data_IF_687564658959
#
_entry.id   IF_687564658959
#
_cell.length_a   1.000
_cell.length_b   1.000
_cell.length_c   1.000
_cell.angle_alpha   90.00
_cell.angle_beta   90.00
_cell.angle_gamma   90.00
#
_symmetry.space_group_name_H-M   'P 1'
#
loop_
_entity.id
_entity.type
_entity.pdbx_description
1 polymer ?
#
# COMPACT_ATOMS: atom_id res chain seq x y z
N UNK A 1 44.90 18.83 -30.26
CA UNK A 1 44.71 17.98 -29.53
C UNK A 1 43.92 18.91 -27.98
N UNK A 2 44.62 20.55 -27.73
CA UNK A 2 44.73 21.20 -27.23
C UNK A 2 42.91 21.89 -27.77
N UNK A 3 43.35 22.86 -28.80
CA UNK A 3 42.12 23.20 -29.66
C UNK A 3 40.74 22.57 -29.76
N UNK A 4 40.75 21.17 -29.91
CA UNK A 4 39.79 20.71 -29.77
C UNK A 4 39.21 20.03 -28.34
N UNK A 5 40.20 19.70 -27.25
CA UNK A 5 39.47 20.08 -26.21
C UNK A 5 38.93 20.77 -25.25
N UNK A 6 39.64 22.29 -25.77
CA UNK A 6 38.92 23.62 -25.93
C UNK A 6 37.56 23.78 -26.05
N UNK A 7 37.60 23.36 -27.38
CA UNK A 7 36.11 23.51 -28.28
C UNK A 7 35.00 22.34 -27.45
N UNK A 8 35.16 21.07 -27.21
CA UNK A 8 34.63 20.39 -26.75
C UNK A 8 34.18 20.87 -25.54
N UNK A 9 34.56 21.82 -24.43
CA UNK A 9 34.68 22.35 -23.36
C UNK A 9 33.95 23.40 -23.60
N UNK A 10 33.27 24.55 -24.73
CA UNK A 10 32.53 25.18 -24.91
C UNK A 10 31.55 24.34 -25.14
N UNK A 11 31.08 23.51 -25.89
CA UNK A 11 29.95 23.02 -26.53
C UNK A 11 29.51 22.62 -25.26
N UNK A 12 30.37 21.95 -24.58
CA UNK A 12 29.73 21.05 -23.07
C UNK A 12 29.02 22.14 -21.68
N UNK A 13 29.97 23.58 -21.84
CA UNK A 13 29.39 24.78 -20.87
C UNK A 13 27.97 25.07 -21.51
N UNK A 14 27.86 25.31 -23.08
CA UNK A 14 26.53 25.93 -23.38
C UNK A 14 25.45 24.90 -23.33
N UNK A 15 25.60 24.13 -23.77
CA UNK A 15 24.47 22.27 -23.23
C UNK A 15 24.19 22.28 -22.12
N UNK A 16 25.02 22.65 -20.85
CA UNK A 16 24.75 22.93 -19.50
C UNK A 16 24.18 24.29 -19.52
N UNK A 17 24.33 25.52 -19.95
CA UNK A 17 23.65 26.30 -19.76
C UNK A 17 21.96 26.22 -19.96
N UNK A 18 22.05 25.86 -21.43
CA UNK A 18 20.82 25.50 -21.48
C UNK A 18 19.76 24.38 -21.04
N UNK A 19 20.72 23.57 -20.48
CA UNK A 19 20.18 22.39 -19.23
C UNK A 19 19.81 23.29 -18.22
N UNK A 20 20.18 24.30 -17.81
CA UNK A 20 19.33 24.62 -16.62
C UNK A 20 18.82 25.61 -17.01
N UNK A 21 18.54 26.51 -18.08
CA UNK A 21 17.48 27.28 -18.48
C UNK A 21 16.06 26.32 -18.43
N UNK A 22 16.11 25.13 -19.33
CA UNK A 22 15.23 24.34 -19.15
C UNK A 22 14.79 23.57 -17.95
N UNK A 23 15.51 23.82 -16.77
CA UNK A 23 15.37 22.61 -15.45
C UNK A 23 14.17 24.52 -15.04
N UNK A 24 14.99 25.84 -15.53
CA UNK A 24 14.06 26.45 -14.40
C UNK A 24 12.63 26.92 -15.17
N UNK A 25 12.74 26.76 -16.62
CA UNK A 25 11.26 26.44 -16.99
C UNK A 25 10.25 25.71 -16.78
N UNK A 26 11.08 24.24 -16.41
CA UNK A 26 10.22 23.56 -16.16
C UNK A 26 9.74 23.31 -14.68
N UNK A 27 10.46 23.91 -13.82
CA UNK A 27 10.01 24.35 -12.62
C UNK A 27 8.92 25.60 -12.38
N UNK A 28 8.77 26.61 -12.95
CA UNK A 28 8.15 27.63 -13.25
C UNK A 28 6.69 26.94 -14.16
N UNK A 29 6.41 25.74 -14.75
CA UNK A 29 5.56 25.31 -15.37
C UNK A 29 4.62 24.29 -14.33
N UNK A 30 5.63 23.46 -13.32
CA UNK A 30 5.20 22.91 -12.54
C UNK A 30 4.24 23.90 -11.21
N UNK A 31 4.89 24.53 -10.88
CA UNK A 31 4.44 25.87 -10.43
C UNK A 31 2.58 26.23 -10.80
N UNK A 32 3.18 26.52 -11.76
CA UNK A 32 1.76 27.42 -12.42
C UNK A 32 0.95 25.92 -12.89
N UNK A 33 1.13 24.87 -13.26
CA UNK A 33 -0.05 24.18 -13.26
C UNK A 33 -0.76 23.32 -11.57
N UNK A 34 0.60 23.17 -10.65
CA UNK A 34 0.17 22.82 -9.56
C UNK A 34 -0.50 23.93 -9.23
N UNK A 35 -0.77 25.29 -9.11
CA UNK A 35 -1.60 26.54 -8.72
C UNK A 35 -3.14 26.04 -9.39
N UNK A 36 -2.93 25.97 -10.53
CA UNK A 36 -4.16 26.23 -11.64
C UNK A 36 -5.07 24.35 -11.01
N UNK A 37 -4.20 23.26 -10.65
CA UNK A 37 -5.40 22.41 -10.36
C UNK A 37 -5.38 22.56 -8.73
N UNK A 38 -5.05 23.35 -8.02
CA UNK A 38 -5.66 23.36 -6.58
C UNK A 38 -6.54 24.57 -6.37
N UNK A 39 -6.34 25.49 -7.65
CA UNK A 39 -7.77 26.24 -7.55
C UNK A 39 -9.01 25.88 -8.20
N UNK A 40 -8.80 24.84 -9.46
CA UNK A 40 -10.17 23.81 -10.10
C UNK A 40 -10.21 23.39 -8.76
N UNK A 41 -9.77 22.44 -8.11
CA UNK A 41 -10.40 21.15 -7.07
C UNK A 41 -10.51 21.87 -6.03
N UNK A 42 -10.57 23.17 -5.61
CA UNK A 42 -11.04 24.17 -4.55
C UNK A 42 -12.66 24.38 -4.66
N UNK A 43 -12.44 25.24 -6.36
CA UNK A 43 -13.85 25.57 -7.11
C UNK A 43 -14.72 23.61 -7.29
N UNK A 44 -14.48 22.57 -7.38
CA UNK A 44 -14.69 21.85 -7.68
C UNK A 44 -15.46 21.47 -5.87
N UNK A 45 -14.98 21.32 -4.91
CA UNK A 45 -15.28 21.18 -3.49
C UNK A 45 -16.07 21.84 -3.38
N UNK A 46 -16.51 23.13 -3.59
CA UNK A 46 -17.63 24.70 -3.29
C UNK A 46 -18.23 23.93 -3.73
N UNK A 47 -18.68 23.54 -5.05
CA UNK A 47 -19.66 23.19 -5.85
C UNK A 47 -20.20 22.15 -5.61
N UNK A 48 -19.37 21.15 -4.71
CA UNK A 48 -19.86 19.57 -4.40
C UNK A 48 -20.60 19.62 -3.17
N UNK A 49 -19.91 20.78 -2.15
CA UNK A 49 -20.96 21.20 -1.08
C UNK A 49 -22.27 22.06 -1.45
N UNK A 50 -22.45 23.10 -2.43
CA UNK A 50 -23.95 23.80 -3.13
C UNK A 50 -24.57 22.70 -3.47
N UNK A 51 -24.30 21.59 -4.24
CA UNK A 51 -24.95 20.52 -4.73
C UNK A 51 -25.60 19.65 -3.32
N UNK A 52 -24.87 19.64 -2.29
CA UNK A 52 -25.24 18.63 -1.40
C UNK A 52 -26.49 19.36 -0.26
N UNK A 53 -26.67 20.50 -0.54
CA UNK A 53 -27.72 21.48 -0.07
C UNK A 53 -28.46 21.71 -0.80
N UNK A 54 -28.90 21.51 -2.24
CA UNK A 54 -29.66 21.38 -3.01
C UNK A 54 -30.50 19.94 -2.84
N UNK A 55 -29.72 18.94 -2.42
CA UNK A 55 -30.33 17.98 -2.60
C UNK A 55 -31.24 17.23 -1.71
N UNK A 56 -31.37 18.08 -0.52
CA UNK A 56 -32.63 18.25 0.79
C UNK A 56 -33.93 18.91 -0.09
N UNK A 57 -34.09 19.47 -1.14
CA UNK A 57 -35.33 20.12 -1.62
C UNK A 57 -35.49 20.03 -2.51
N UNK A 58 -35.18 19.08 -3.49
CA UNK A 58 -35.58 19.02 -4.80
C UNK A 58 -36.80 18.01 -5.34
N UNK A 59 -36.75 18.12 -6.86
CA UNK A 59 -38.17 17.09 -7.41
C UNK A 59 -37.03 16.25 -7.90
N UNK A 60 -38.13 14.92 -8.15
CA UNK A 60 -37.01 13.79 -8.98
C UNK A 60 -36.51 14.35 -10.66
N UNK A 61 -37.08 14.88 -11.20
CA UNK A 61 -36.15 15.56 -12.51
C UNK A 61 -34.47 16.14 -11.97
N UNK A 62 -34.66 16.95 -10.90
CA UNK A 62 -33.49 17.83 -10.28
C UNK A 62 -33.03 16.85 -9.68
N UNK A 63 -32.94 15.72 -8.55
CA UNK A 63 -31.74 14.71 -8.53
C UNK A 63 -31.54 14.08 -9.71
N UNK A 64 -31.90 13.84 -10.79
CA UNK A 64 -31.23 12.88 -11.55
C UNK A 64 -29.73 14.02 -12.24
N UNK A 65 -30.06 15.05 -12.69
CA UNK A 65 -29.15 16.09 -12.98
C UNK A 65 -28.13 16.48 -11.91
N UNK A 66 -28.96 16.11 -10.89
CA UNK A 66 -27.59 16.42 -9.34
C UNK A 66 -26.76 15.09 -9.04
N UNK A 67 -27.75 13.80 -9.55
CA UNK A 67 -26.41 12.89 -9.78
C UNK A 67 -25.12 12.76 -11.16
N UNK A 68 -25.91 13.36 -11.99
CA UNK A 68 -24.77 13.77 -13.37
C UNK A 68 -23.75 14.64 -12.90
N UNK A 69 -24.15 15.68 -12.43
CA UNK A 69 -23.06 16.52 -11.81
C UNK A 69 -21.85 15.92 -11.10
N UNK A 70 -22.80 14.92 -9.79
CA UNK A 70 -21.81 14.47 -8.89
C UNK A 70 -20.92 13.34 -9.44
N UNK A 71 -21.34 13.07 -10.38
CA UNK A 71 -20.39 11.85 -11.45
C UNK A 71 -19.41 12.53 -12.30
N UNK A 72 -19.71 13.99 -12.85
CA UNK A 72 -18.77 14.46 -13.31
C UNK A 72 -17.74 15.18 -12.61
N UNK A 73 -17.99 15.52 -11.09
CA UNK A 73 -17.12 15.97 -10.37
C UNK A 73 -16.56 14.72 -10.37
N UNK A 74 -16.92 13.62 -9.71
CA UNK A 74 -15.86 12.55 -9.39
C UNK A 74 -14.98 12.18 -10.63
N UNK A 75 -15.34 12.64 -12.13
CA UNK A 75 -14.56 12.60 -13.12
C UNK A 75 -13.64 13.03 -13.21
N UNK A 76 -13.56 14.56 -13.12
CA UNK A 76 -13.11 15.98 -13.21
C UNK A 76 -11.67 15.36 -11.49
N UNK A 77 -12.50 15.19 -10.45
CA UNK A 77 -10.89 14.94 -9.52
C UNK A 77 -10.26 13.62 -9.92
N UNK A 78 -10.67 12.69 -10.58
CA UNK A 78 -10.01 11.65 -11.07
C UNK A 78 -8.97 11.79 -12.23
N UNK A 79 -9.05 12.95 -13.11
CA UNK A 79 -8.25 13.66 -13.58
C UNK A 79 -7.51 14.31 -13.11
N UNK A 80 -7.70 14.80 -12.23
CA UNK A 80 -6.67 15.98 -11.62
C UNK A 80 -5.73 15.01 -10.87
N UNK A 81 -6.30 13.73 -10.24
CA UNK A 81 -5.18 12.75 -9.45
C UNK A 81 -4.37 12.21 -10.25
N UNK A 82 -4.83 12.43 -11.90
CA UNK A 82 -3.81 12.13 -12.56
C UNK A 82 -2.81 12.96 -13.12
N UNK A 83 -3.17 14.43 -13.19
CA UNK A 83 -2.31 15.42 -13.34
C UNK A 83 -1.52 15.55 -12.29
N UNK A 84 -1.95 15.32 -11.38
CA UNK A 84 -0.99 15.54 -10.21
C UNK A 84 -0.04 14.56 -10.02
N UNK A 85 0.14 13.36 -10.71
CA UNK A 85 1.05 12.34 -10.39
C UNK A 85 2.22 12.73 -11.00
N UNK A 86 1.95 13.70 -12.05
CA UNK A 86 3.45 13.86 -12.72
C UNK A 86 3.92 15.73 -12.53
N UNK A 87 2.98 16.06 -11.20
CA UNK A 87 3.72 17.35 -10.34
C UNK A 87 4.94 17.00 -9.21
N UNK A 88 5.62 17.78 -8.96
CA UNK A 88 6.73 17.64 -7.24
C UNK A 88 4.96 17.57 -6.31
N UNK A 89 5.04 16.64 -5.56
CA UNK A 89 4.33 16.98 -3.93
C UNK A 89 5.34 17.37 -2.74
N UNK A 90 4.73 18.06 -2.30
CA UNK A 90 5.16 17.88 -1.15
C UNK A 90 5.13 16.39 -0.13
N UNK A 91 6.10 15.97 0.30
CA UNK A 91 6.10 14.68 1.16
C UNK A 91 4.90 14.61 1.74
N UNK A 92 4.31 13.51 2.92
CA UNK A 92 2.87 13.76 3.62
C UNK A 92 3.39 13.64 4.95
N UNK A 93 2.80 13.80 6.04
CA UNK A 93 3.33 13.92 7.40
C UNK A 93 4.55 12.47 7.78
N UNK A 94 4.01 11.44 7.59
CA UNK A 94 4.91 10.21 7.45
C UNK A 94 6.32 10.57 6.74
N UNK A 95 6.49 10.59 5.61
CA UNK A 95 7.17 10.73 4.90
C UNK A 95 8.49 11.76 5.04
N UNK A 96 7.94 13.18 5.52
CA UNK A 96 8.35 14.48 6.33
C UNK A 96 9.18 13.79 7.21
N UNK A 97 8.67 13.03 8.34
CA UNK A 97 8.94 12.38 9.65
C UNK A 97 10.53 11.98 9.41
N UNK A 98 10.08 10.68 8.54
CA UNK A 98 11.18 9.72 8.15
C UNK A 98 11.97 9.62 7.06
N UNK A 99 11.90 10.94 6.11
CA UNK A 99 12.89 11.52 5.58
C UNK A 99 13.24 12.62 4.86
N UNK A 100 12.58 13.27 5.87
CA UNK A 100 12.73 14.72 5.89
C UNK A 100 12.11 15.54 4.90
N UNK A 101 13.10 16.45 4.10
CA UNK A 101 12.26 17.07 2.86
C UNK A 101 12.81 16.89 1.52
N UNK A 102 13.65 15.43 1.70
CA UNK A 102 13.84 14.65 0.51
C UNK A 102 12.48 13.91 -0.61
N UNK A 103 12.69 15.07 -2.17
CA UNK A 103 11.77 15.20 -3.01
C UNK A 103 11.85 13.55 -3.73
N UNK A 104 10.46 12.50 -3.77
CA UNK A 104 10.75 11.46 -3.86
C UNK A 104 9.84 10.91 -4.98
N UNK A 105 9.53 12.62 -5.70
CA UNK A 105 8.26 12.39 -6.73
C UNK A 105 9.42 11.79 -7.86
N UNK A 106 8.56 10.45 -8.62
CA UNK A 106 9.05 10.10 -9.91
C UNK A 106 8.02 11.07 -11.08
N UNK A 107 8.97 11.66 -11.80
CA UNK A 107 8.13 12.21 -12.74
C UNK A 107 7.83 11.32 -14.37
N UNK A 108 8.97 10.31 -14.13
CA UNK A 108 8.75 9.63 -15.12
C UNK A 108 8.06 8.15 -15.45
N UNK A 109 7.22 7.90 -15.87
CA UNK A 109 5.93 6.48 -16.06
C UNK A 109 7.34 5.66 -16.02
N UNK A 110 8.04 5.57 -16.71
CA UNK A 110 9.05 4.28 -16.78
C UNK A 110 9.75 4.14 -15.54
N UNK A 111 10.30 5.25 -14.86
CA UNK A 111 10.83 5.29 -13.36
C UNK A 111 9.85 4.73 -12.10
N UNK A 112 8.69 5.35 -12.22
CA UNK A 112 7.66 4.48 -11.49
C UNK A 112 7.01 3.18 -11.70
N UNK A 113 7.08 2.84 -12.56
CA UNK A 113 7.30 1.08 -13.73
C UNK A 113 8.39 0.58 -12.31
N UNK A 114 9.52 0.68 -12.65
CA UNK A 114 10.75 0.39 -12.02
C UNK A 114 11.17 0.34 -10.86
N UNK A 115 10.02 1.33 -10.26
CA UNK A 115 10.48 1.23 -8.83
C UNK A 115 9.47 0.37 -8.17
N UNK A 116 8.22 0.10 -8.67
CA UNK A 116 6.77 -0.99 -8.27
C UNK A 116 7.60 -1.86 -8.63
N UNK A 117 8.14 -2.49 -9.60
CA UNK A 117 8.89 -3.87 -9.72
C UNK A 117 9.98 -3.98 -8.54
N UNK A 118 10.96 -3.26 -8.39
CA UNK A 118 12.13 -3.35 -7.24
C UNK A 118 11.03 -3.57 -5.62
N UNK A 119 10.26 -2.59 -6.07
CA UNK A 119 9.28 -2.77 -4.26
C UNK A 119 8.78 -4.71 -4.21
N UNK A 120 7.68 -5.27 -5.79
CA UNK A 120 7.66 -6.28 -5.48
C UNK A 120 8.36 -7.34 -5.26
N UNK A 121 9.93 -6.99 -6.20
CA UNK A 121 11.06 -7.93 -5.90
C UNK A 121 11.74 -7.78 -4.49
N UNK A 122 11.88 -6.79 -4.07
CA UNK A 122 12.29 -6.84 -2.43
C UNK A 122 10.99 -7.42 -1.54
N UNK A 123 9.81 -7.34 -1.63
CA UNK A 123 8.90 -8.19 -1.10
C UNK A 123 9.05 -9.64 -0.92
N UNK A 124 9.21 -10.10 -2.60
CA UNK A 124 9.87 -11.82 -2.56
C UNK A 124 10.98 -12.58 -1.87
N UNK A 125 11.67 -11.43 -1.82
CA UNK A 125 12.96 -11.48 -1.44
C UNK A 125 13.20 -11.53 0.07
N UNK A 126 12.31 -10.75 0.71
CA UNK A 126 12.34 -10.58 2.35
C UNK A 126 11.17 -11.69 2.97
N UNK A 127 10.02 -11.89 2.02
CA UNK A 127 8.95 -13.03 2.23
C UNK A 127 9.85 -14.34 2.36
N UNK A 128 11.29 -14.87 1.53
CA UNK A 128 11.42 -15.66 1.64
C UNK A 128 12.25 -16.14 2.83
N UNK A 129 13.09 -14.92 3.04
CA UNK A 129 14.33 -14.63 4.54
C UNK A 129 13.55 -14.96 5.80
N UNK A 130 11.96 -14.21 5.43
CA UNK A 130 11.54 -14.68 6.73
C UNK A 130 10.76 -16.16 6.67
N UNK A 131 10.55 -16.38 5.82
CA UNK A 131 9.60 -18.01 6.06
C UNK A 131 11.05 -18.76 6.44
N UNK A 132 12.10 -18.94 6.06
CA UNK A 132 12.99 -19.64 6.70
C UNK A 132 13.62 -19.12 7.70
N UNK A 133 14.02 -17.98 8.00
CA UNK A 133 14.30 -17.90 9.52
C UNK A 133 13.04 -18.15 10.85
N UNK A 134 12.10 -18.00 10.04
CA UNK A 134 10.39 -18.76 11.00
C UNK A 134 10.92 -20.49 11.05
N UNK A 135 11.02 -20.78 9.93
CA UNK A 135 11.51 -22.12 9.78
C UNK A 135 12.41 -22.64 10.93
N UNK A 136 13.95 -21.86 11.05
CA UNK A 136 14.82 -22.69 11.35
C UNK A 136 14.52 -21.79 13.15
N UNK A 137 14.23 -20.58 14.01
CA UNK A 137 13.59 -20.38 14.53
C UNK A 137 12.61 -21.50 15.32
N UNK A 138 11.60 -22.15 14.54
CA UNK A 138 11.30 -23.29 15.30
C UNK A 138 11.24 -24.53 15.32
N UNK A 139 12.22 -24.89 14.40
CA UNK A 139 13.02 -26.32 14.36
C UNK A 139 13.94 -26.44 14.77
N UNK A 140 14.93 -25.15 14.23
CA UNK A 140 16.44 -25.73 14.66
C UNK A 140 16.84 -25.12 15.69
N UNK A 141 16.93 -23.44 15.90
CA UNK A 141 17.17 -22.76 16.97
C UNK A 141 15.58 -22.53 18.08
N UNK A 142 16.14 -23.13 19.13
CA UNK A 142 15.10 -22.55 20.21
C UNK A 142 15.77 -22.11 21.20
N UNK A 143 16.21 -20.82 20.86
CA UNK A 143 17.09 -19.49 21.24
C UNK A 143 16.45 -18.42 21.22
N UNK A 144 16.11 -17.11 22.78
CA UNK A 144 15.27 -16.07 22.69
C UNK A 144 16.25 -15.11 21.91
N UNK A 145 17.67 -15.56 21.90
CA UNK A 145 18.31 -14.36 20.92
C UNK A 145 17.88 -14.54 19.39
N UNK A 146 17.49 -15.78 19.17
CA UNK A 146 17.31 -16.12 17.24
C UNK A 146 15.80 -15.35 16.95
N UNK A 147 15.26 -15.50 18.48
CA UNK A 147 13.86 -15.15 18.26
C UNK A 147 13.59 -13.49 17.93
N UNK A 148 14.27 -12.87 18.94
CA UNK A 148 14.66 -11.78 18.47
C UNK A 148 15.66 -11.02 18.00
N UNK A 149 16.20 -11.60 16.96
CA UNK A 149 16.65 -11.17 15.46
C UNK A 149 15.84 -11.35 14.87
N UNK A 150 15.26 -12.56 14.58
CA UNK A 150 13.84 -12.62 13.89
C UNK A 150 12.87 -11.23 13.55
N UNK A 151 12.28 -11.40 15.11
CA UNK A 151 11.36 -10.01 15.15
C UNK A 151 12.08 -8.69 14.76
N UNK A 152 13.16 -8.54 14.93
CA UNK A 152 13.52 -7.37 14.43
C UNK A 152 13.65 -6.94 12.96
N UNK A 153 14.23 -8.14 12.74
CA UNK A 153 14.01 -8.40 10.94
C UNK A 153 12.33 -7.88 10.43
N UNK A 154 11.61 -8.83 11.24
CA UNK A 154 10.26 -8.51 11.32
C UNK A 154 9.83 -6.92 11.13
N UNK A 155 10.31 -6.02 11.91
CA UNK A 155 10.61 -4.82 12.40
C UNK A 155 11.09 -4.15 11.51
N UNK A 156 11.99 -4.36 10.94
CA UNK A 156 12.59 -3.92 9.87
C UNK A 156 12.29 -3.86 8.45
N UNK A 157 11.34 -5.21 8.11
CA UNK A 157 11.07 -5.00 6.86
C UNK A 157 9.31 -4.89 6.61
N UNK A 158 8.42 -4.69 7.80
CA UNK A 158 7.16 -3.87 7.90
C UNK A 158 7.47 -2.21 8.07
N UNK A 159 8.75 -1.79 8.80
CA UNK A 159 9.14 -0.61 8.13
C UNK A 159 9.42 0.51 7.17
N UNK A 160 10.80 -0.68 6.04
CA UNK A 160 10.68 -0.82 4.56
C UNK A 160 9.45 -0.83 4.36
N UNK A 161 8.55 -1.70 4.23
CA UNK A 161 7.58 -1.60 3.41
C UNK A 161 6.58 -0.49 3.82
N UNK A 162 6.06 0.16 4.84
CA UNK A 162 5.80 1.50 5.16
C UNK A 162 6.28 3.06 4.16
N UNK A 163 7.52 2.62 4.05
CA UNK A 163 7.81 3.59 3.88
C UNK A 163 7.73 3.91 1.81
N UNK A 164 8.01 2.25 1.50
CA UNK A 164 8.16 2.56 0.04
C UNK A 164 6.62 2.31 -0.74
N UNK A 165 5.89 1.67 0.49
CA UNK A 165 4.40 2.34 0.01
C UNK A 165 3.83 3.64 -0.21
N UNK A 166 4.08 4.41 0.92
CA UNK A 166 4.08 5.53 1.37
C UNK A 166 4.51 6.68 -0.08
N UNK A 167 6.00 5.99 -0.99
CA UNK A 167 6.63 6.61 -1.66
C UNK A 167 5.67 6.27 -2.97
N UNK A 168 4.86 5.20 -3.15
CA UNK A 168 4.31 4.44 -4.36
C UNK A 168 3.09 5.46 -4.36
N UNK A 169 2.71 5.70 -3.14
CA UNK A 169 1.27 6.13 -3.18
C UNK A 169 1.42 7.46 -3.31
N UNK A 170 2.51 8.59 -3.00
CA UNK A 170 2.91 10.22 -3.27
C UNK A 170 3.36 9.94 -4.91
N UNK A 171 3.91 9.03 -5.80
CA UNK A 171 3.70 8.60 -7.29
C UNK A 171 2.39 8.53 -7.63
N UNK A 172 1.09 8.43 -7.37
CA UNK A 172 0.29 8.00 -7.95
C UNK A 172 -0.44 7.02 -7.96
N UNK A 173 0.18 5.70 -7.17
CA UNK A 173 -0.30 4.40 -6.77
C UNK A 173 -1.90 4.92 -5.79
N UNK A 174 -2.89 3.88 -6.62
CA UNK A 174 -3.90 3.62 -5.39
C UNK A 174 -3.94 2.91 -4.56
N UNK A 175 -3.14 3.01 -3.64
CA UNK A 175 -2.97 1.63 -2.56
C UNK A 175 -4.55 2.31 -1.55
N UNK A 176 -5.06 0.75 -1.41
CA UNK A 176 -6.42 1.20 -0.48
C UNK A 176 -5.81 1.50 1.15
N UNK A 177 -6.41 2.96 1.93
CA UNK A 177 -6.01 3.00 2.97
C UNK A 177 -5.89 1.80 4.04
N UNK A 178 -6.65 1.01 4.13
CA UNK A 178 -6.39 -0.21 5.26
C UNK A 178 -5.27 -0.92 4.96
N UNK A 179 -4.96 -0.96 3.30
CA UNK A 179 -3.78 -2.22 3.08
C UNK A 179 -2.65 -1.41 3.62
N UNK A 180 -2.29 -0.14 4.24
CA UNK A 180 -1.07 0.84 4.19
C UNK A 180 -1.29 0.44 5.96
N UNK A 181 -2.11 1.04 6.58
CA UNK A 181 -2.73 0.66 7.87
C UNK A 181 -2.03 -0.88 8.13
N UNK A 182 -2.28 -1.58 7.68
CA UNK A 182 -2.48 -3.05 8.14
C UNK A 182 -0.73 -2.84 8.05
N UNK A 183 0.19 -2.34 7.81
CA UNK A 183 1.35 -2.46 7.72
C UNK A 183 2.05 -1.64 8.55
N UNK A 184 1.30 -0.60 9.35
CA UNK A 184 1.61 -0.15 10.32
C UNK A 184 1.43 -0.70 11.47
N UNK A 185 -0.26 -1.60 11.74
CA UNK A 185 -0.31 -2.31 12.83
C UNK A 185 0.84 -3.51 13.01
N UNK A 186 1.12 -3.95 11.93
CA UNK A 186 2.10 -5.29 11.41
C UNK A 186 3.30 -4.78 12.32
N UNK A 187 4.05 -3.12 12.22
CA UNK A 187 5.36 -2.88 12.65
C UNK A 187 4.92 -2.92 14.19
N UNK A 188 3.91 -2.07 14.85
CA UNK A 188 3.76 -2.79 16.15
C UNK A 188 3.65 -3.57 16.85
N UNK A 189 3.00 -4.59 16.07
CA UNK A 189 2.77 -6.06 16.13
C UNK A 189 4.30 -6.64 16.13
N UNK A 190 4.94 -6.79 15.54
CA UNK A 190 6.30 -6.67 15.66
C UNK A 190 7.22 -6.41 16.54
N UNK A 191 7.15 -4.85 16.97
CA UNK A 191 7.67 -4.04 18.00
C UNK A 191 7.54 -5.21 19.33
N UNK A 192 6.13 -5.01 19.80
CA UNK A 192 5.80 -5.65 20.87
C UNK A 192 6.30 -7.22 21.25
N UNK A 193 6.17 -8.10 20.00
CA UNK A 193 7.30 -8.81 20.52
C UNK A 193 8.14 -8.96 20.39
N UNK A 194 8.75 -8.31 19.52
CA UNK A 194 10.16 -7.80 20.40
C UNK A 194 10.51 -7.58 21.50
N UNK A 195 9.89 -6.83 21.92
CA UNK A 195 9.95 -6.18 23.59
C UNK A 195 9.69 -6.99 24.55
N UNK A 196 9.09 -8.30 23.89
CA UNK A 196 7.81 -9.25 25.00
C UNK A 196 9.19 -10.12 25.85
N UNK A 197 9.59 -9.97 27.43
CA UNK A 197 10.41 -10.84 28.33
C UNK A 197 10.29 -12.12 27.78
N UNK A 198 11.64 -13.24 28.38
CA UNK A 198 11.39 -14.73 28.32
C UNK A 198 10.41 -14.81 29.39
N UNK A 199 9.38 -15.47 29.26
CA UNK A 199 8.23 -15.70 30.48
C UNK A 199 7.75 -17.33 30.31
N UNK A 200 7.10 -18.14 30.48
CA UNK A 200 6.00 -19.26 30.30
C UNK A 200 5.10 -18.67 28.92
N UNK A 201 4.68 -17.63 29.53
CA UNK A 201 3.60 -17.02 28.74
C UNK A 201 4.41 -16.67 27.13
N UNK A 202 5.61 -16.10 27.23
CA UNK A 202 6.47 -16.00 25.86
C UNK A 202 6.07 -17.27 25.37
N UNK A 203 6.38 -18.56 25.56
CA UNK A 203 7.07 -19.92 25.55
C UNK A 203 5.81 -20.33 24.66
N UNK A 204 4.65 -20.55 25.07
CA UNK A 204 3.47 -20.96 25.06
C UNK A 204 2.51 -20.39 23.71
N UNK A 205 2.96 -19.10 23.60
CA UNK A 205 2.49 -18.44 22.43
C UNK A 205 3.78 -18.17 21.26
N UNK A 206 4.65 -18.82 21.45
CA UNK A 206 5.80 -18.47 20.79
C UNK A 206 6.10 -19.81 19.09
N UNK A 207 5.51 -20.82 19.47
CA UNK A 207 5.49 -21.66 18.55
C UNK A 207 4.31 -21.58 17.17
N UNK A 208 3.27 -21.01 18.26
CA UNK A 208 1.95 -20.28 17.33
C UNK A 208 2.69 -19.41 16.96
N UNK A 209 2.91 -18.62 16.85
CA UNK A 209 3.20 -17.05 16.36
C UNK A 209 4.17 -17.39 14.98
N UNK A 210 5.54 -18.39 15.43
CA UNK A 210 6.11 -18.30 14.31
C UNK A 210 5.75 -19.41 12.88
N UNK A 211 4.44 -20.31 14.00
CA UNK A 211 3.61 -21.18 12.78
C UNK A 211 3.21 -20.34 11.59
N UNK A 212 2.31 -19.11 12.34
CA UNK A 212 1.33 -18.49 11.71
C UNK A 212 2.50 -17.57 10.75
N UNK A 213 3.74 -17.57 11.42
CA UNK A 213 4.87 -16.29 10.34
C UNK A 213 5.49 -17.57 9.19
N UNK A 214 5.63 -18.52 9.22
CA UNK A 214 5.42 -19.64 8.26
C UNK A 214 4.44 -19.72 7.22
N UNK A 215 3.43 -19.93 7.65
CA UNK A 215 2.09 -19.75 6.98
C UNK A 215 1.85 -18.57 6.18
N UNK A 216 1.70 -17.55 6.77
CA UNK A 216 1.85 -16.12 6.73
C UNK A 216 2.66 -15.86 5.28
N UNK A 217 4.03 -16.13 5.51
CA UNK A 217 5.02 -15.72 4.20
C UNK A 217 4.34 -16.77 2.87
N UNK A 218 4.56 -17.79 3.17
CA UNK A 218 4.20 -19.00 1.99
C UNK A 218 2.81 -18.03 1.48
N UNK A 219 1.50 -17.54 1.69
CA UNK A 219 0.68 -17.02 1.47
C UNK A 219 1.38 -15.63 0.94
N UNK A 220 2.28 -15.06 1.03
CA UNK A 220 2.97 -13.72 0.50
C UNK A 220 3.47 -14.28 -0.73
N UNK A 221 4.14 -15.25 -0.62
CA UNK A 221 4.91 -15.87 -1.67
C UNK A 221 4.42 -16.63 -3.16
N UNK A 222 2.94 -17.22 -2.52
CA UNK A 222 1.93 -17.74 -3.53
C UNK A 222 1.19 -16.46 -4.33
N UNK A 223 0.68 -15.00 -3.22
CA UNK A 223 0.43 -13.96 -4.48
C UNK A 223 1.31 -13.03 -4.96
N UNK A 224 2.81 -13.13 -4.94
CA UNK A 224 3.39 -12.62 -5.69
C UNK A 224 3.88 -13.84 -6.71
N UNK A 225 3.89 -14.51 -7.00
CA UNK A 225 3.92 -15.24 -8.21
C UNK A 225 2.10 -14.85 -9.19
N UNK A 226 1.19 -15.28 -8.45
CA UNK A 226 0.10 -15.26 -8.95
C UNK A 226 -0.52 -13.56 -9.13
N UNK A 227 0.24 -12.90 -8.54
CA UNK A 227 0.15 -11.28 -9.17
C UNK A 227 1.12 -11.00 -10.64
N UNK A 228 2.16 -11.20 -10.39
CA UNK A 228 2.88 -11.37 -11.55
C UNK A 228 2.55 -11.64 -12.63
N UNK A 229 1.80 -12.57 -12.72
CA UNK A 229 1.50 -13.65 -13.65
C UNK A 229 0.32 -13.10 -14.39
N UNK A 230 -0.35 -12.24 -13.30
CA UNK A 230 -1.42 -11.27 -14.23
C UNK A 230 -1.13 -10.34 -15.06
N UNK A 231 0.23 -9.15 -13.85
CA UNK A 231 0.52 -8.10 -14.91
C UNK A 231 1.48 -8.37 -15.86
N UNK A 232 1.91 -9.84 -16.04
CA UNK A 232 2.48 -10.08 -17.51
C UNK A 232 1.88 -10.15 -18.53
N UNK A 233 0.39 -10.92 -17.84
CA UNK A 233 -0.79 -11.51 -19.30
C UNK A 233 -1.05 -9.39 -19.68
N UNK A 234 -1.41 -8.88 -18.45
CA UNK A 234 -1.75 -7.63 -18.87
C UNK A 234 -0.92 -6.92 -19.76
N UNK A 235 0.54 -6.87 -19.42
CA UNK A 235 1.95 -6.19 -20.66
C UNK A 235 1.85 -6.63 -21.71
N UNK A 236 1.17 -7.87 -21.76
CA UNK A 236 1.69 -8.67 -23.32
C UNK A 236 0.19 -8.07 -24.22
N UNK A 237 -0.73 -7.90 -23.54
CA UNK A 237 -2.28 -7.38 -24.19
C UNK A 237 -2.06 -5.87 -24.76
N UNK A 238 -1.06 -5.06 -24.16
CA UNK A 238 -0.88 -3.67 -24.10
C UNK A 238 -1.47 -2.94 -23.20
N UNK A 239 -2.57 -3.75 -22.39
CA UNK A 239 -3.49 -2.94 -21.35
C UNK A 239 -2.66 -2.41 -20.29
N UNK A 240 -1.75 -2.34 -20.01
CA UNK A 240 -1.06 -1.96 -18.57
C UNK A 240 -0.48 -0.39 -18.75
N UNK A 241 -1.85 0.26 -18.40
CA UNK A 241 -1.78 1.91 -18.36
C UNK A 241 -1.46 2.48 -16.79
N UNK A 242 -1.61 1.58 -15.85
CA UNK A 242 -1.92 2.11 -14.18
C UNK A 242 -0.92 1.17 -13.68
N UNK A 243 -0.48 1.90 -13.01
CA UNK A 243 0.75 1.83 -11.73
C UNK A 243 -0.08 -0.05 -10.96
N UNK A 244 -0.84 0.34 -10.64
CA UNK A 244 -1.91 -0.98 -9.86
C UNK A 244 -2.56 -1.86 -10.78
N UNK A 245 -2.66 -2.89 -10.39
CA UNK A 245 -3.79 -3.50 -11.11
C UNK A 245 -5.19 -3.78 -10.13
N UNK A 246 -5.82 -3.24 -11.11
CA UNK A 246 -7.60 -3.15 -10.54
C UNK A 246 -8.14 -4.19 -10.91
N UNK A 247 -9.16 -4.67 -9.52
CA UNK A 247 -9.78 -5.26 -9.13
C UNK A 247 -10.82 -5.73 -10.12
N UNK A 248 -10.96 -4.92 -11.31
CA UNK A 248 -12.25 -5.52 -11.56
C UNK A 248 -11.94 -6.50 -13.32
N UNK A 249 -10.50 -6.37 -13.33
CA UNK A 249 -10.08 -7.00 -14.38
C UNK A 249 -9.73 -8.70 -14.01
N UNK A 250 -9.64 -8.91 -12.88
CA UNK A 250 -9.12 -10.21 -12.69
C UNK A 250 -10.26 -11.10 -11.92
N UNK A 251 -11.44 -11.44 -12.70
CA UNK A 251 -12.78 -11.96 -11.83
C UNK A 251 -11.87 -13.62 -11.25
N UNK A 252 -11.05 -14.03 -11.95
CA UNK A 252 -10.46 -15.39 -11.47
C UNK A 252 -9.83 -15.28 -10.63
N UNK A 253 -9.05 -14.10 -10.30
CA UNK A 253 -8.05 -14.35 -9.31
C UNK A 253 -8.52 -13.70 -7.73
N UNK A 254 -9.41 -13.11 -8.17
CA UNK A 254 -9.86 -12.66 -7.18
C UNK A 254 -10.33 -13.40 -5.98
N UNK A 255 -10.93 -14.59 -6.40
CA UNK A 255 -11.35 -15.82 -6.20
C UNK A 255 -10.60 -16.42 -5.40
N UNK A 256 -9.43 -16.85 -5.87
CA UNK A 256 -7.69 -17.53 -5.59
C UNK A 256 -7.15 -16.77 -4.56
N UNK A 257 -7.28 -15.21 -4.87
CA UNK A 257 -6.92 -14.63 -3.66
C UNK A 257 -7.11 -14.58 -2.54
N UNK A 258 -8.69 -14.51 -2.51
CA UNK A 258 -9.45 -14.70 -1.44
C UNK A 258 -9.52 -15.90 -0.58
N UNK A 259 -9.76 -16.99 -1.21
CA UNK A 259 -9.64 -18.45 -0.84
C UNK A 259 -8.16 -18.59 -0.33
N UNK A 260 -7.04 -17.81 -0.55
CA UNK A 260 -5.53 -18.04 -0.06
C UNK A 260 -5.60 -17.30 1.35
N UNK A 261 -6.24 -16.04 1.35
CA UNK A 261 -5.69 -14.97 2.25
C UNK A 261 -7.12 -15.24 3.48
N UNK A 262 -8.10 -15.94 3.17
CA UNK A 262 -9.64 -16.47 4.49
C UNK A 262 -8.59 -16.95 5.59
N UNK A 263 -7.89 -18.20 5.02
CA UNK A 263 -7.17 -19.18 6.24
C UNK A 263 -6.31 -18.18 7.56
N UNK A 264 -5.79 -17.24 6.51
CA UNK A 264 -4.72 -16.65 7.35
C UNK A 264 -5.47 -15.49 8.28
N UNK A 265 -6.37 -14.91 7.96
CA UNK A 265 -7.22 -13.93 8.89
C UNK A 265 -8.04 -14.78 9.96
N UNK A 266 -8.96 -16.22 9.70
CA UNK A 266 -8.82 -17.00 10.78
C UNK A 266 -7.83 -16.95 11.76
N UNK A 267 -6.54 -17.46 11.22
CA UNK A 267 -5.47 -17.35 12.19
C UNK A 267 -5.36 -16.48 12.98
N UNK A 268 -5.68 -15.38 12.17
CA UNK A 268 -5.18 -13.75 13.31
C UNK A 268 -6.24 -13.68 14.06
N UNK A 269 -7.69 -14.34 13.92
CA UNK A 269 -8.57 -14.72 15.26
C UNK A 269 -7.96 -15.24 16.60
N UNK A 270 -7.70 -16.14 15.60
CA UNK A 270 -7.11 -17.77 16.36
C UNK A 270 -5.82 -17.41 17.17
N UNK A 271 -4.86 -16.60 16.72
CA UNK A 271 -4.25 -16.07 17.88
C UNK A 271 -4.52 -14.68 18.91
N UNK A 272 -5.57 -13.92 18.22
CA UNK A 272 -6.16 -12.95 19.54
C UNK A 272 -6.64 -13.36 20.25
N UNK A 273 -7.62 -14.89 20.00
CA UNK A 273 -8.25 -15.89 21.03
C UNK A 273 -7.37 -16.16 22.33
N UNK A 274 -6.13 -16.53 21.88
CA UNK A 274 -5.15 -17.63 22.64
C UNK A 274 -4.76 -16.52 23.68
N UNK A 275 -4.00 -15.36 22.66
CA UNK A 275 -3.54 -13.88 23.90
C UNK A 275 -4.55 -13.78 24.88
N UNK A 276 -5.80 -13.43 24.31
CA UNK A 276 -6.61 -13.15 25.52
C UNK A 276 -7.28 -13.90 26.25
N UNK A 277 -6.77 -15.26 26.37
CA UNK A 277 -6.82 -16.46 27.06
C UNK A 277 -5.95 -15.82 28.04
N UNK A 278 -4.70 -16.02 27.88
CA UNK A 278 -3.14 -16.04 28.19
C UNK A 278 -3.38 -14.87 29.23
N UNK A 279 -3.66 -13.56 28.79
CA UNK A 279 -3.97 -12.24 29.45
C UNK A 279 -4.68 -12.45 30.81
N UNK A 280 -5.55 -13.76 30.59
CA UNK A 280 -6.37 -13.61 31.95
C UNK A 280 -6.34 -14.65 32.64
N UNK A 281 -4.80 -15.41 32.56
CA UNK A 281 -4.26 -16.16 33.44
C UNK A 281 -3.60 -14.98 34.94
N UNK A 282 -3.63 -15.89 35.92
CA UNK A 282 -3.58 -15.27 37.03
C UNK A 282 -1.87 -14.70 36.86
N UNK A 283 -1.32 -15.68 36.57
CA UNK A 283 0.65 -15.35 36.41
C UNK A 283 1.07 -14.54 35.37
N UNK A 284 0.09 -14.40 34.57
CA UNK A 284 0.26 -12.89 33.33
C UNK A 284 -0.15 -11.65 33.80
N UNK A 285 1.69 -11.14 34.52
CA UNK A 285 2.19 -9.49 34.30
C UNK A 285 2.13 -8.82 33.39
N UNK A 286 2.23 -9.44 32.16
CA UNK A 286 3.21 -8.83 30.99
C UNK A 286 1.88 -8.01 30.07
N UNK A 287 2.09 -6.85 29.85
CA UNK A 287 1.28 -6.04 29.30
C UNK A 287 1.01 -6.64 27.60
N UNK A 288 2.46 -7.15 27.08
CA UNK A 288 2.19 -7.25 25.62
C UNK A 288 1.58 -8.61 25.49
N UNK A 289 1.13 -9.33 26.28
CA UNK A 289 0.27 -10.25 25.88
C UNK A 289 -1.31 -9.57 25.48
N UNK A 290 -1.90 -9.03 26.49
CA UNK A 290 -2.96 -7.82 25.58
C UNK A 290 -2.78 -7.37 24.74
N UNK A 291 -1.58 -6.31 24.71
CA UNK A 291 -1.63 -5.56 23.25
C UNK A 291 -1.19 -6.58 22.11
N UNK A 292 -0.92 -7.60 21.92
CA UNK A 292 -0.97 -8.26 21.08
C UNK A 292 -1.96 -8.97 20.66
N UNK A 293 -3.20 -9.30 21.77
CA UNK A 293 -4.21 -9.50 21.51
C UNK A 293 -4.86 -8.52 20.86
N UNK A 294 -4.91 -7.54 21.42
CA UNK A 294 -5.76 -6.44 20.45
C UNK A 294 -4.91 -6.17 18.98
N UNK A 295 -4.20 -6.31 19.10
CA UNK A 295 -3.29 -6.15 18.03
C UNK A 295 -3.87 -7.16 16.58
N UNK A 296 -3.76 -8.39 17.14
CA UNK A 296 -4.57 -9.48 16.27
C UNK A 296 -5.75 -9.34 15.73
N UNK A 297 -6.48 -9.00 16.72
CA UNK A 297 -7.78 -8.67 16.99
C UNK A 297 -8.02 -7.53 15.79
N UNK A 298 -7.58 -6.47 15.99
CA UNK A 298 -7.82 -5.19 14.56
C UNK A 298 -7.21 -5.62 13.34
N UNK A 299 -5.73 -6.44 12.98
CA UNK A 299 -5.83 -6.84 11.92
C UNK A 299 -6.67 -7.79 11.28
N UNK A 300 -7.21 -8.58 12.18
CA UNK A 300 -8.33 -9.76 11.64
C UNK A 300 -9.67 -8.71 11.26
N UNK A 301 -10.37 -7.89 12.13
CA UNK A 301 -11.38 -7.01 11.81
C UNK A 301 -10.90 -6.52 10.45
N UNK A 302 -9.87 -4.88 10.40
CA UNK A 302 -9.56 -4.73 8.99
C UNK A 302 -9.65 -5.28 7.84
N UNK A 303 -9.09 -6.70 8.09
CA UNK A 303 -8.92 -7.44 6.73
C UNK A 303 -9.98 -8.40 6.28
N UNK A 304 -10.55 -8.44 7.17
CA UNK A 304 -12.26 -9.53 7.53
C UNK A 304 -13.25 -8.32 6.66
N UNK A 305 -13.56 -7.22 7.04
CA UNK A 305 -14.43 -6.39 6.61
C UNK A 305 -13.59 -5.69 4.99
N UNK A 306 -12.51 -5.64 5.41
CA UNK A 306 -12.31 -4.99 3.85
C UNK A 306 -12.54 -6.40 2.71
N UNK A 307 -12.45 -7.42 2.76
CA UNK A 307 -12.69 -9.02 2.09
C UNK A 307 -14.13 -8.84 1.90
N UNK A 308 -15.17 -8.64 3.18
CA UNK A 308 -16.37 -8.64 2.79
C UNK A 308 -16.91 -7.45 1.88
N UNK A 309 -16.05 -6.22 1.99
CA UNK A 309 -16.45 -5.26 1.37
C UNK A 309 -15.90 -5.17 -0.33
N UNK A 310 -15.33 -5.99 -0.57
CA UNK A 310 -14.58 -6.51 -2.01
C UNK A 310 -15.59 -7.67 -2.62
N UNK A 311 -16.37 -8.38 -1.74
CA UNK A 311 -17.01 -9.78 -1.81
C UNK A 311 -18.68 -8.66 -2.51
N UNK A 312 -19.01 -7.66 -1.23
CA UNK A 312 -20.24 -7.37 -1.60
C UNK A 312 -20.63 -6.31 -3.03
N UNK A 313 -19.25 -5.82 -3.78
CA UNK A 313 -18.87 -5.07 -4.48
C UNK A 313 -18.51 -5.68 -5.67
N UNK A 314 -18.16 -6.93 -5.78
CA UNK A 314 -18.30 -8.24 -7.26
C UNK A 314 -20.18 -8.71 -6.96
N UNK A 315 -20.46 -8.58 -6.03
CA UNK A 315 -22.18 -9.80 -6.22
C UNK A 315 -22.74 -8.56 -7.10
N UNK A 316 -22.76 -7.36 -6.19
CA UNK A 316 -23.66 -6.28 -7.01
C UNK A 316 -23.02 -5.74 -8.56
N UNK A 317 -21.79 -6.23 -9.26
CA UNK A 317 -21.01 -5.50 -10.31
C UNK A 317 -21.43 -6.74 -11.51
N UNK A 318 -21.96 -7.84 -10.75
CA UNK A 318 -22.24 -9.36 -11.53
C UNK A 318 -23.83 -9.29 -12.09
N UNK A 319 -24.52 -8.65 -11.56
CA UNK A 319 -26.15 -7.87 -12.00
C UNK A 319 -26.45 -7.63 -13.31
N UNK A 320 -25.61 -6.20 -13.53
CA UNK A 320 -25.47 -5.25 -14.24
C UNK A 320 -24.48 -5.54 -15.56
N UNK A 321 -24.08 -6.53 -15.63
CA UNK A 321 -23.38 -7.76 -16.84
C UNK A 321 -23.99 -8.65 -17.34
N UNK A 322 -25.11 -8.81 -16.23
CA UNK A 322 -26.31 -10.13 -17.25
C UNK A 322 -27.21 -9.21 -17.85
N UNK A 323 -27.42 -8.04 -17.89
CA UNK A 323 -28.62 -6.89 -18.49
C UNK A 323 -28.00 -6.47 -19.58
N UNK A 324 -26.78 -6.27 -19.98
CA UNK A 324 -25.71 -5.68 -21.06
C UNK A 324 -25.81 -6.78 -21.95
N UNK A 325 -25.89 -7.83 -21.94
CA UNK A 325 -25.72 -8.93 -22.76
C UNK A 325 -26.92 -9.46 -23.51
N UNK A 326 -27.96 -8.77 -22.99
CA UNK A 326 -29.63 -9.29 -23.37
C UNK A 326 -29.69 -7.76 -24.28
#
# INVERSE_FOLDING_TARGET
YAKEMSRCMRQMVETHKVYRQKLDELTNLQATCSSAISKQRKGLKDLGHSLCKCTKTSDEKETELIKDIQMQIKDKENFFFDMEAYLPKKNGLYLSLVLGNVNVTLLNNQAKFAYKDEYEKFKLFMTIILMFGAITCLFLLNYRVTDEIFNFLLVWYYCTLTIRESILMSNGSRIKGWWVSHHYVSTFLSGVMLTWPEGSMYQMFRSQFLAFSIYQSFVHFLQYYYQSGCLYRLRALGERNQLDLTVGKMSLGLSFSLSLQSPSQFWQLYNAMTLFRLAGHEDCKEWQVFMLALTFLVLFLGNFLTTLKVVHQKIQENPEKVQKQE
#
